data_IF_998815528380
#
_entry.id   IF_998815528380
#
_cell.length_a   1.000
_cell.length_b   1.000
_cell.length_c   1.000
_cell.angle_alpha   90.00
_cell.angle_beta   90.00
_cell.angle_gamma   90.00
#
_symmetry.space_group_name_H-M   'P 1'
#
loop_
_entity.id
_entity.type
_entity.pdbx_description
1 polymer ?
#
# COMPACT_ATOMS: atom_id res chain seq x y z
N UNK A 1 -32.09 -8.16 -18.01
CA UNK A 1 -31.66 -6.77 -16.94
C UNK A 1 -31.63 -5.44 -17.96
N UNK A 2 -32.30 -4.01 -17.78
CA UNK A 2 -32.58 -3.28 -18.62
C UNK A 2 -30.87 -2.49 -18.45
N UNK A 3 -30.22 -2.33 -18.99
CA UNK A 3 -29.05 -0.80 -19.09
C UNK A 3 -29.72 0.10 -19.18
N UNK A 4 -29.29 1.07 -18.49
CA UNK A 4 -30.08 2.43 -18.23
C UNK A 4 -29.23 3.35 -19.73
N UNK A 5 -30.34 4.11 -20.53
CA UNK A 5 -29.96 4.67 -21.95
C UNK A 5 -29.12 5.85 -21.40
N UNK A 6 -28.63 6.40 -20.17
CA UNK A 6 -27.69 7.73 -19.80
C UNK A 6 -26.00 6.59 -19.52
N UNK A 7 -25.69 5.62 -19.88
CA UNK A 7 -24.35 4.98 -19.58
C UNK A 7 -23.44 5.22 -20.42
N UNK A 8 -23.89 4.68 -21.52
CA UNK A 8 -23.61 4.71 -23.25
C UNK A 8 -23.25 6.39 -23.53
N UNK A 9 -23.64 7.12 -22.73
CA UNK A 9 -23.74 8.58 -23.60
C UNK A 9 -22.13 9.49 -22.43
N UNK A 10 -21.67 8.59 -21.39
CA UNK A 10 -20.98 9.07 -20.40
C UNK A 10 -19.58 8.76 -21.21
N UNK A 11 -19.69 7.36 -21.33
CA UNK A 11 -18.58 6.78 -21.53
C UNK A 11 -17.90 7.25 -23.28
N UNK A 12 -19.23 7.62 -23.84
CA UNK A 12 -18.48 8.35 -25.29
C UNK A 12 -18.03 9.77 -24.89
N UNK A 13 -18.59 10.12 -23.56
CA UNK A 13 -18.30 11.74 -23.57
C UNK A 13 -16.69 11.71 -22.88
N UNK A 14 -16.32 10.53 -22.12
CA UNK A 14 -15.29 10.38 -21.42
C UNK A 14 -14.36 10.26 -22.74
N UNK A 15 -14.65 9.02 -23.09
CA UNK A 15 -13.65 8.91 -24.52
C UNK A 15 -13.40 10.08 -25.13
N UNK A 16 -14.26 10.78 -25.74
CA UNK A 16 -14.01 11.93 -27.11
C UNK A 16 -13.29 13.07 -25.81
N UNK A 17 -13.78 13.28 -24.57
CA UNK A 17 -13.21 14.35 -23.70
C UNK A 17 -11.51 13.78 -23.52
N UNK A 18 -10.92 12.51 -23.71
CA UNK A 18 -9.55 11.87 -23.87
C UNK A 18 -9.23 11.93 -24.88
N UNK A 19 -9.79 12.23 -26.33
CA UNK A 19 -9.70 12.13 -27.56
C UNK A 19 -9.16 13.33 -27.96
N UNK A 20 -10.22 14.68 -27.60
CA UNK A 20 -10.03 15.69 -27.53
C UNK A 20 -8.72 16.36 -26.45
N UNK A 21 -8.18 16.22 -25.76
CA UNK A 21 -7.17 16.73 -24.79
C UNK A 21 -5.81 16.18 -25.19
N UNK A 22 -6.07 14.89 -25.64
CA UNK A 22 -4.82 14.07 -26.55
C UNK A 22 -4.51 15.13 -27.49
N UNK A 23 -5.27 15.35 -28.26
CA UNK A 23 -5.30 15.74 -29.51
C UNK A 23 -5.00 17.28 -29.50
N UNK A 24 -5.36 18.52 -28.44
CA UNK A 24 -5.37 19.31 -28.33
C UNK A 24 -3.47 19.51 -27.90
N UNK A 25 -3.26 18.78 -26.45
CA UNK A 25 -1.91 18.03 -26.44
C UNK A 25 -1.11 18.09 -27.24
N UNK A 26 -1.18 17.08 -28.81
CA UNK A 26 -0.44 16.49 -29.71
C UNK A 26 -0.45 17.67 -30.82
N UNK A 27 -1.30 18.54 -30.86
CA UNK A 27 -1.33 19.82 -31.17
C UNK A 27 -0.20 20.68 -31.35
N UNK A 28 -0.55 20.93 -30.02
CA UNK A 28 0.82 22.11 -29.05
C UNK A 28 2.38 21.64 -29.12
N UNK A 29 2.01 20.19 -29.22
CA UNK A 29 3.58 19.89 -29.82
C UNK A 29 4.20 19.85 -31.35
N UNK A 30 3.30 19.50 -31.70
CA UNK A 30 3.48 19.61 -33.26
C UNK A 30 4.16 20.95 -33.64
N UNK A 31 3.55 22.11 -33.04
CA UNK A 31 4.22 23.27 -33.34
C UNK A 31 5.88 24.04 -32.85
N UNK A 32 6.21 22.69 -32.18
CA UNK A 32 7.59 23.05 -31.53
C UNK A 32 8.71 22.08 -31.95
N UNK A 33 8.46 20.85 -33.12
CA UNK A 33 9.35 20.54 -34.17
C UNK A 33 9.63 19.24 -33.57
N UNK A 34 9.11 18.38 -32.40
CA UNK A 34 9.74 17.47 -31.18
C UNK A 34 8.63 16.28 -31.53
N UNK A 35 8.21 16.12 -33.12
CA UNK A 35 6.63 14.89 -32.98
C UNK A 35 6.71 13.68 -32.88
N UNK A 36 7.93 12.74 -33.14
CA UNK A 36 8.31 10.90 -33.13
C UNK A 36 8.13 10.54 -32.15
N UNK A 37 9.21 10.62 -31.17
CA UNK A 37 9.35 10.37 -29.89
C UNK A 37 8.31 10.73 -28.57
N UNK A 38 7.77 11.80 -28.57
CA UNK A 38 7.07 12.38 -27.42
C UNK A 38 5.72 11.97 -27.78
N UNK A 39 5.17 11.75 -28.70
CA UNK A 39 4.28 10.60 -29.15
C UNK A 39 4.13 8.89 -29.22
N UNK A 40 5.16 8.73 -29.56
CA UNK A 40 5.42 7.56 -28.68
C UNK A 40 5.64 7.01 -27.85
N UNK A 41 5.73 7.89 -26.92
CA UNK A 41 6.43 7.81 -24.94
C UNK A 41 4.55 7.98 -24.75
N UNK A 42 3.49 8.56 -25.10
CA UNK A 42 2.47 8.97 -24.98
C UNK A 42 1.87 7.70 -25.06
N UNK A 43 1.98 6.93 -26.11
CA UNK A 43 0.97 6.07 -26.42
C UNK A 43 1.31 4.48 -26.02
N UNK A 44 2.61 4.61 -25.43
CA UNK A 44 3.31 3.48 -25.16
C UNK A 44 2.47 3.51 -23.48
N UNK A 45 2.92 4.84 -22.98
CA UNK A 45 2.34 4.66 -21.36
C UNK A 45 0.77 4.88 -21.32
N UNK A 46 -0.11 5.43 -22.19
CA UNK A 46 -1.08 4.89 -22.53
C UNK A 46 -1.83 3.58 -22.82
N UNK A 47 -1.42 3.11 -23.76
CA UNK A 47 -1.22 1.68 -23.92
C UNK A 47 -1.37 0.51 -22.67
N UNK A 48 -0.36 1.07 -21.67
CA UNK A 48 0.16 0.35 -20.64
C UNK A 48 -1.21 0.43 -19.42
N UNK A 49 -1.27 1.89 -19.49
CA UNK A 49 -2.73 2.14 -18.75
C UNK A 49 -3.86 1.15 -19.37
N UNK A 50 -4.37 1.15 -20.79
CA UNK A 50 -5.20 0.67 -20.89
C UNK A 50 -5.28 -1.03 -20.82
N UNK A 51 -3.97 -1.30 -20.89
CA UNK A 51 -3.91 -2.78 -20.54
C UNK A 51 -3.96 -3.59 -19.36
N UNK A 52 -3.13 -2.57 -18.35
CA UNK A 52 -3.50 -2.83 -17.02
C UNK A 52 -5.13 -2.25 -16.44
N UNK A 53 -5.57 -1.42 -16.96
CA UNK A 53 -7.10 -0.71 -17.24
C UNK A 53 -8.37 -2.46 -17.73
N UNK A 54 -7.32 -3.17 -18.34
CA UNK A 54 -8.45 -4.45 -19.02
C UNK A 54 -8.00 -5.24 -18.28
N UNK A 55 -7.10 -5.43 -17.63
CA UNK A 55 -7.36 -6.88 -16.47
C UNK A 55 -8.50 -6.56 -15.06
N UNK A 56 -9.24 -7.31 -15.33
CA UNK A 56 -10.19 -7.47 -14.01
C UNK A 56 -10.41 -6.11 -13.25
N UNK A 57 -10.50 -4.89 -13.69
CA UNK A 57 -10.20 -4.14 -12.10
C UNK A 57 -10.68 -4.24 -10.57
N UNK A 58 -9.66 -4.67 -10.16
CA UNK A 58 -9.96 -4.95 -8.35
C UNK A 58 -10.19 -3.83 -7.92
N UNK A 59 -11.55 -4.11 -7.36
CA UNK A 59 -12.75 -3.00 -6.37
C UNK A 59 -11.46 -2.27 -5.56
N UNK A 60 -11.68 -1.39 -5.55
CA UNK A 60 -10.91 -0.46 -4.40
C UNK A 60 -10.87 -0.92 -2.70
N UNK A 61 -9.50 -1.08 -2.07
CA UNK A 61 -9.57 -1.43 -0.87
C UNK A 61 -9.07 -0.01 -0.28
N UNK A 62 -10.31 0.49 0.41
CA UNK A 62 -10.60 1.43 1.28
C UNK A 62 -10.34 1.53 2.93
N UNK A 63 -10.80 0.69 3.74
CA UNK A 63 -11.02 0.36 4.77
C UNK A 63 -9.79 -0.66 5.29
N UNK A 64 -9.44 -0.27 6.42
CA UNK A 64 -8.20 -1.28 7.35
C UNK A 64 -7.99 -2.56 6.73
N UNK A 65 -9.48 -3.69 6.81
CA UNK A 65 -10.04 -5.12 6.23
C UNK A 65 -9.38 -5.07 5.18
N UNK A 66 -10.52 -4.68 4.42
CA UNK A 66 -10.07 -4.82 2.48
C UNK A 66 -8.17 -4.44 1.99
N UNK A 67 -8.36 -4.03 2.75
CA UNK A 67 -6.45 -2.92 2.63
C UNK A 67 -5.58 -4.83 2.81
N UNK A 68 -5.76 -4.77 4.19
CA UNK A 68 -5.00 -6.03 4.81
C UNK A 68 -5.64 -7.21 4.15
N UNK A 69 -6.59 -7.26 3.80
CA UNK A 69 -7.10 -8.61 2.96
C UNK A 69 -6.55 -8.00 1.21
N UNK A 70 -6.64 -7.26 0.39
CA UNK A 70 -6.15 -6.90 -0.38
C UNK A 70 -4.31 -7.53 -0.48
N UNK A 71 -3.92 -6.73 0.51
CA UNK A 71 -2.09 -7.31 0.94
C UNK A 71 -1.91 -8.56 0.65
N UNK A 72 -3.29 -9.44 1.65
CA UNK A 72 -2.82 -10.56 1.57
C UNK A 72 -3.12 -11.64 -0.42
N UNK A 73 -3.94 -10.92 -0.81
CA UNK A 73 -4.43 -11.35 -1.87
C UNK A 73 -3.19 -11.38 -2.98
N UNK A 74 -2.35 -9.88 -2.36
CA UNK A 74 -0.93 -9.55 -2.97
C UNK A 74 0.05 -10.38 -3.28
N UNK A 75 0.07 -11.37 -1.73
CA UNK A 75 0.97 -12.06 -1.59
C UNK A 75 0.63 -13.51 -2.10
N UNK A 76 -0.43 -13.90 -1.54
CA UNK A 76 -0.74 -15.63 -1.66
C UNK A 76 -1.71 -15.71 -2.90
N UNK A 77 -2.43 -15.06 -3.58
CA UNK A 77 -3.31 -15.15 -4.88
C UNK A 77 -2.14 -14.57 -6.51
N UNK A 78 -0.82 -14.06 -6.16
CA UNK A 78 -0.02 -13.64 -7.00
C UNK A 78 -0.05 -12.44 -7.41
N UNK A 79 -1.48 -11.62 -7.18
CA UNK A 79 -1.25 -10.33 -7.25
C UNK A 79 0.03 -9.22 -6.95
N UNK A 80 0.92 -9.51 -6.52
CA UNK A 80 2.03 -8.67 -5.96
C UNK A 80 3.21 -9.72 -5.97
N UNK A 81 4.17 -9.82 -7.06
CA UNK A 81 5.63 -10.34 -6.75
C UNK A 81 6.21 -10.04 -5.88
N UNK A 82 6.12 -8.48 -5.63
CA UNK A 82 7.44 -7.93 -4.84
C UNK A 82 7.23 -8.85 -2.96
N UNK A 83 5.36 -9.12 -2.89
CA UNK A 83 5.19 -9.88 -1.78
C UNK A 83 5.20 -10.95 -1.84
N UNK A 84 6.23 -12.14 -2.87
CA UNK A 84 5.88 -13.66 -3.07
C UNK A 84 7.18 -14.09 -2.26
N UNK A 85 7.20 -15.48 -1.71
CA UNK A 85 8.41 -16.11 -1.72
C UNK A 85 8.07 -16.28 -0.23
N UNK A 86 9.28 -16.85 0.08
CA UNK A 86 10.25 -16.39 1.59
C UNK A 86 11.67 -15.34 1.73
N UNK A 87 11.29 -14.33 2.16
CA UNK A 87 12.95 -13.82 1.63
C UNK A 87 13.70 -14.16 2.09
N UNK A 88 14.96 -13.83 2.17
CA UNK A 88 16.38 -14.38 3.04
C UNK A 88 16.94 -13.57 4.11
N UNK A 89 16.11 -12.37 4.05
CA UNK A 89 15.78 -11.38 5.27
C UNK A 89 14.38 -10.77 5.19
N UNK A 90 14.26 -10.58 6.31
CA UNK A 90 12.67 -9.76 6.64
C UNK A 90 12.45 -8.74 5.77
N UNK A 91 11.32 -8.96 4.60
CA UNK A 91 11.11 -7.70 4.03
C UNK A 91 9.85 -6.73 5.15
N UNK A 92 10.17 -5.82 4.56
CA UNK A 92 9.52 -4.40 5.23
C UNK A 92 9.26 -3.40 4.36
N UNK A 93 7.63 -3.35 3.89
CA UNK A 93 7.18 -2.59 2.70
C UNK A 93 6.67 -1.55 3.58
N UNK A 94 6.73 -0.33 3.60
CA UNK A 94 5.92 0.89 4.58
C UNK A 94 4.96 1.48 2.97
N UNK A 95 3.91 2.19 3.40
CA UNK A 95 3.09 3.15 2.77
C UNK A 95 3.19 4.14 1.23
N UNK A 96 4.39 4.75 2.20
CA UNK A 96 4.73 5.97 1.95
C UNK A 96 6.22 5.46 1.56
N UNK A 97 6.53 4.44 0.91
CA UNK A 97 8.04 4.23 0.48
C UNK A 97 7.65 4.15 -0.96
N UNK A 98 8.61 4.14 -1.99
CA UNK A 98 8.32 3.90 -3.14
C UNK A 98 7.49 2.62 -3.97
N UNK A 99 8.32 1.45 -2.98
CA UNK A 99 7.70 0.19 -3.30
C UNK A 99 6.20 -0.24 -2.95
N UNK A 100 6.09 0.94 -1.59
CA UNK A 100 4.48 1.07 -1.10
C UNK A 100 3.62 1.22 -2.15
N UNK A 101 4.03 2.42 -2.65
CA UNK A 101 3.30 3.50 -3.45
C UNK A 101 2.64 2.67 -4.55
N UNK A 102 3.63 2.39 -5.22
CA UNK A 102 3.74 1.28 -6.35
C UNK A 102 2.70 -0.18 -5.80
N UNK A 103 3.15 -0.67 -4.81
CA UNK A 103 2.15 -2.04 -4.36
C UNK A 103 0.96 -1.93 -4.50
N UNK A 104 0.85 0.16 -3.90
CA UNK A 104 -0.67 0.59 -3.51
C UNK A 104 -1.42 0.76 -5.01
N UNK A 105 -0.77 0.76 -5.83
CA UNK A 105 -1.23 1.19 -7.26
C UNK A 105 -1.54 -0.36 -7.99
N UNK A 106 -0.79 -1.10 -7.72
CA UNK A 106 -1.27 -2.52 -7.99
C UNK A 106 -2.16 -3.14 -7.47
N UNK A 107 -2.23 -2.89 -6.37
CA UNK A 107 -3.41 -3.42 -5.71
C UNK A 107 -4.63 -2.74 -5.42
N UNK A 108 -4.98 -1.57 -6.18
CA UNK A 108 -5.76 -0.64 -5.98
C UNK A 108 -6.23 0.08 -4.87
N UNK A 109 -5.41 0.14 -4.00
CA UNK A 109 -5.17 0.43 -2.51
C UNK A 109 -5.71 1.84 -2.39
N UNK A 110 -6.51 2.26 -1.75
CA UNK A 110 -6.58 3.99 -1.47
C UNK A 110 -6.82 4.25 0.12
N UNK A 111 -5.35 3.97 0.35
CA UNK A 111 -5.39 4.32 2.01
C UNK A 111 -6.55 5.91 2.12
N UNK A 112 -6.93 6.23 3.08
CA UNK A 112 -7.35 7.46 3.64
C UNK A 112 -6.12 7.84 4.25
N UNK A 113 -6.48 9.42 3.96
CA UNK A 113 -5.59 10.51 4.56
C UNK A 113 -5.05 10.46 5.56
N UNK A 114 -3.86 10.90 5.84
CA UNK A 114 -3.32 10.59 7.05
C UNK A 114 -3.64 9.15 8.05
N UNK A 115 -3.80 8.17 6.79
CA UNK A 115 -3.08 6.60 7.24
C UNK A 115 -1.97 6.14 6.66
N UNK A 116 -1.76 5.09 7.08
CA UNK A 116 -0.30 4.43 6.58
C UNK A 116 -0.53 2.08 7.37
N UNK A 117 0.11 1.98 6.58
CA UNK A 117 0.34 0.75 6.80
C UNK A 117 1.50 0.20 6.06
N UNK A 118 1.86 -0.72 6.69
CA UNK A 118 3.56 -2.30 6.72
C UNK A 118 2.95 -3.24 6.36
N UNK A 119 3.61 -3.57 5.06
CA UNK A 119 3.59 -5.16 5.01
C UNK A 119 4.75 -5.52 5.24
N UNK A 120 4.87 -6.69 6.31
CA UNK A 120 6.35 -7.52 6.90
C UNK A 120 6.24 -8.97 6.37
N UNK A 121 7.10 -9.19 5.83
CA UNK A 121 7.08 -10.88 5.76
C UNK A 121 8.92 -11.11 6.31
N UNK A 122 8.19 -12.27 6.96
CA UNK A 122 9.28 -13.22 7.66
C UNK A 122 10.11 -14.00 6.75
N UNK A 123 11.31 -14.38 7.17
CA UNK A 123 12.22 -15.64 6.41
C UNK A 123 11.61 -16.68 6.44
N UNK A 124 10.89 -17.03 7.27
CA UNK A 124 9.83 -17.94 8.05
C UNK A 124 8.38 -18.32 7.00
N UNK A 125 8.38 -17.09 6.07
CA UNK A 125 6.95 -16.61 5.24
C UNK A 125 5.96 -16.11 6.39
N UNK A 126 5.90 -16.23 7.83
CA UNK A 126 4.84 -15.81 8.38
C UNK A 126 4.98 -13.97 7.79
N UNK A 127 3.38 -13.34 8.00
CA UNK A 127 3.45 -12.23 7.25
C UNK A 127 2.68 -11.72 8.24
N UNK A 128 3.34 -10.78 8.58
CA UNK A 128 2.07 -9.12 9.68
C UNK A 128 1.54 -8.30 8.58
N UNK A 129 0.57 -7.93 8.32
CA UNK A 129 0.12 -6.31 7.33
C UNK A 129 -0.08 -5.50 8.73
N UNK A 130 -0.14 -4.28 9.23
CA UNK A 130 -0.12 -3.40 9.85
C UNK A 130 -0.82 -2.17 9.45
N UNK A 131 -2.04 -1.97 9.74
CA UNK A 131 -3.17 -0.55 9.59
C UNK A 131 -2.63 0.44 10.46
N UNK A 132 -2.17 1.25 10.27
CA UNK A 132 -2.38 2.36 10.89
C UNK A 132 -3.32 3.59 10.78
N UNK A 133 -4.47 4.45 11.77
CA UNK A 133 -5.47 4.85 11.66
C UNK A 133 -5.15 6.23 12.12
N UNK A 134 -5.59 7.40 12.25
CA UNK A 134 -4.98 9.00 12.15
C UNK A 134 -6.07 9.03 13.26
N UNK A 135 -7.07 8.56 12.63
CA UNK A 135 -8.50 8.59 13.38
C UNK A 135 -8.35 7.72 15.11
N UNK A 136 -7.89 6.85 15.11
CA UNK A 136 -7.57 5.66 15.94
C UNK A 136 -7.11 6.17 17.08
N UNK A 137 -5.88 7.07 16.70
CA UNK A 137 -4.72 7.57 17.37
C UNK A 137 -5.00 9.35 17.32
N UNK A 138 -6.14 9.50 17.86
CA UNK A 138 -6.33 11.24 18.12
C UNK A 138 -5.85 11.99 16.96
N UNK A 139 -6.20 12.12 15.83
CA UNK A 139 -5.35 12.73 14.59
C UNK A 139 -4.34 12.46 14.57
N UNK A 140 -3.04 11.99 15.09
CA UNK A 140 -1.93 12.02 14.61
C UNK A 140 -2.07 11.20 12.87
N UNK A 141 -1.41 11.84 12.42
CA UNK A 141 -0.78 11.35 11.08
C UNK A 141 0.26 10.42 10.51
N UNK A 142 -0.14 9.60 10.15
CA UNK A 142 0.89 8.83 9.60
C UNK A 142 2.72 9.70 9.28
N UNK A 143 2.54 10.61 8.61
CA UNK A 143 3.57 11.10 8.22
C UNK A 143 4.15 12.10 9.75
N UNK A 144 3.09 12.65 10.72
CA UNK A 144 3.26 13.16 11.85
C UNK A 144 4.18 12.44 12.58
N UNK A 145 3.70 10.94 12.83
CA UNK A 145 4.46 9.86 13.83
C UNK A 145 5.60 9.86 13.52
N UNK A 146 5.59 9.71 12.04
CA UNK A 146 6.59 9.83 11.00
C UNK A 146 7.92 10.68 11.89
N UNK A 147 8.00 12.11 11.54
CA UNK A 147 8.40 13.19 11.89
C UNK A 147 8.66 12.68 13.43
N UNK A 148 7.98 12.73 13.91
CA UNK A 148 7.99 12.61 15.83
C UNK A 148 8.91 11.57 16.08
N UNK A 149 8.74 10.07 15.42
CA UNK A 149 9.94 9.09 15.58
C UNK A 149 11.42 9.62 15.62
N UNK A 150 11.61 10.53 14.64
CA UNK A 150 12.64 10.87 13.97
C UNK A 150 13.24 11.91 14.92
N UNK A 151 12.53 12.58 15.35
CA UNK A 151 12.90 13.43 16.45
C UNK A 151 12.42 13.34 17.72
N UNK A 152 12.27 12.22 18.42
CA UNK A 152 12.02 12.22 19.13
C UNK A 152 12.00 10.39 19.77
N UNK A 153 12.80 10.02 19.21
CA UNK A 153 12.63 8.30 18.88
C UNK A 153 13.02 7.86 20.44
N UNK A 154 13.59 8.20 21.35
CA UNK A 154 13.45 7.60 22.97
C UNK A 154 12.08 7.94 23.93
N UNK A 155 11.16 8.66 23.29
CA UNK A 155 9.67 8.18 23.19
C UNK A 155 8.82 7.26 23.30
N UNK A 156 9.60 6.70 21.89
CA UNK A 156 8.59 5.31 21.54
C UNK A 156 9.97 4.24 21.68
N UNK A 157 10.99 4.11 21.72
CA UNK A 157 12.04 3.26 21.52
C UNK A 157 13.23 3.28 22.50
N UNK A 158 13.72 2.51 23.32
CA UNK A 158 15.59 2.71 23.46
C UNK A 158 15.96 1.96 23.03
N UNK A 159 16.87 2.28 22.00
CA UNK A 159 17.87 1.59 21.29
C UNK A 159 18.99 0.91 22.28
N UNK A 160 19.31 1.37 23.89
CA UNK A 160 20.35 0.87 24.90
C UNK A 160 19.59 -0.32 25.59
N UNK A 161 18.36 -0.66 25.60
CA UNK A 161 17.90 -1.84 26.02
C UNK A 161 16.61 -2.53 25.08
N UNK A 162 16.42 -2.11 23.97
CA UNK A 162 15.79 -2.64 22.34
C UNK A 162 14.63 -2.37 23.41
N UNK A 163 13.85 -2.09 24.08
CA UNK A 163 12.03 -1.65 24.33
C UNK A 163 11.87 -0.31 24.02
N UNK A 164 10.42 -0.93 23.83
CA UNK A 164 9.60 0.25 23.02
C UNK A 164 8.79 0.57 24.42
N UNK A 165 8.76 2.17 24.31
CA UNK A 165 8.13 2.36 25.64
C UNK A 165 6.65 3.14 25.44
N UNK A 166 6.32 3.12 24.12
CA UNK A 166 5.09 3.53 23.82
C UNK A 166 4.60 2.71 22.37
N UNK A 167 3.34 3.03 22.76
CA UNK A 167 2.24 1.99 21.84
C UNK A 167 1.44 2.91 21.47
N UNK A 168 1.14 2.79 19.67
CA UNK A 168 -0.06 3.39 19.02
C UNK A 168 -1.09 1.97 19.03
N UNK A 169 -2.61 2.76 18.12
CA UNK A 169 -3.78 1.51 18.07
C UNK A 169 -3.48 1.25 16.60
N UNK A 170 -3.58 0.09 16.29
CA UNK A 170 -3.47 -0.52 14.70
C UNK A 170 -4.57 -1.48 14.72
N UNK A 171 -4.87 -1.96 13.14
CA UNK A 171 -5.50 -3.31 13.08
C UNK A 171 -4.50 -4.16 12.14
N UNK A 172 -4.26 -5.29 13.05
CA UNK A 172 -3.41 -5.73 12.77
C UNK A 172 -3.74 -7.23 11.44
N UNK A 173 -3.16 -8.15 10.55
CA UNK A 173 -3.45 -9.12 9.97
C UNK A 173 -2.37 -9.71 10.05
N UNK A 174 -2.65 -10.91 10.36
CA UNK A 174 -1.72 -12.38 10.56
C UNK A 174 -1.76 -13.54 10.34
N UNK A 175 -0.59 -14.00 8.69
CA UNK A 175 -0.58 -15.17 8.44
C UNK A 175 0.30 -16.27 8.58
N UNK A 176 0.14 -17.45 8.17
CA UNK A 176 1.50 -18.04 8.29
C UNK A 176 2.11 -17.85 6.80
N UNK A 177 2.42 -18.70 6.31
CA UNK A 177 3.28 -19.00 4.99
C UNK A 177 2.52 -19.46 3.99
N UNK A 178 1.29 -19.98 4.26
CA UNK A 178 0.60 -20.40 3.60
C UNK A 178 -1.04 -19.64 3.26
N UNK A 179 -1.03 -18.38 3.79
CA UNK A 179 -2.09 -17.10 3.90
C UNK A 179 -3.41 -17.81 4.89
N UNK A 180 -2.63 -18.62 5.76
CA UNK A 180 -4.23 -18.82 6.99
C UNK A 180 -3.52 -18.35 8.59
N UNK A 181 -4.46 -18.01 8.85
CA UNK A 181 -4.23 -17.63 10.51
C UNK A 181 -2.82 -18.24 11.46
N UNK A 182 -2.19 -17.68 11.76
CA UNK A 182 -1.32 -17.39 11.81
C UNK A 182 -1.07 -17.55 13.46
N UNK A 183 -2.28 -17.17 14.18
CA UNK A 183 -2.72 -17.24 15.45
C UNK A 183 -3.95 -19.10 15.20
N UNK A 184 -3.65 -19.37 17.30
CA UNK A 184 -4.23 -20.76 17.23
C UNK A 184 -5.26 -20.56 17.15
N UNK A 185 -6.36 -19.68 16.92
CA UNK A 185 -7.76 -19.53 17.30
C UNK A 185 -8.21 -19.39 15.85
N UNK A 186 -7.87 -19.63 14.90
CA UNK A 186 -8.14 -19.07 13.43
C UNK A 186 -8.56 -17.65 12.90
N UNK A 187 -7.93 -17.02 13.94
CA UNK A 187 -8.72 -15.28 13.48
C UNK A 187 -7.23 -14.73 12.68
N UNK A 188 -7.28 -14.03 11.82
CA UNK A 188 -6.31 -12.99 10.75
C UNK A 188 -6.70 -12.07 11.03
N UNK A 189 -7.65 -11.42 11.73
CA UNK A 189 -7.69 -10.05 11.59
C UNK A 189 -7.74 -9.19 12.87
N UNK A 190 -6.98 -8.76 13.84
CA UNK A 190 -7.06 -8.39 15.28
C UNK A 190 -7.04 -6.33 15.21
N UNK A 191 -8.30 -6.18 14.85
CA UNK A 191 -9.08 -4.57 15.34
C UNK A 191 -8.29 -3.99 16.75
N UNK A 192 -7.81 -2.87 16.22
CA UNK A 192 -7.81 -1.85 17.66
C UNK A 192 -6.61 -2.10 18.74
N UNK A 193 -5.15 -3.33 18.25
CA UNK A 193 -4.10 -3.87 19.24
C UNK A 193 -3.33 -2.78 19.09
N UNK A 194 -2.25 -2.86 20.09
CA UNK A 194 -1.35 -2.03 20.26
C UNK A 194 -0.11 -2.11 19.03
N UNK A 195 0.29 -1.33 18.74
CA UNK A 195 1.23 -1.31 17.67
C UNK A 195 2.47 -0.39 18.25
N UNK A 196 3.45 -1.62 18.50
CA UNK A 196 4.99 -0.41 18.48
C UNK A 196 5.71 0.00 17.40
N UNK A 197 6.31 1.10 17.85
CA UNK A 197 6.91 2.21 17.29
C UNK A 197 8.25 1.66 17.61
N UNK A 198 9.34 1.71 16.41
CA UNK A 198 10.71 1.10 16.80
C UNK A 198 11.30 0.98 15.05
N UNK A 199 12.70 0.85 15.49
CA UNK A 199 13.30 1.14 13.96
C UNK A 199 12.79 -0.48 12.99
N UNK A 200 12.79 -0.30 11.87
CA UNK A 200 12.53 -1.47 10.85
C UNK A 200 13.62 -2.40 11.11
N UNK A 201 13.40 -3.71 10.81
CA UNK A 201 14.21 -4.92 10.58
C UNK A 201 14.56 -5.06 9.34
N UNK A 202 14.27 -4.12 8.03
CA UNK A 202 14.88 -4.00 6.89
C UNK A 202 16.27 -3.29 7.34
N UNK A 203 16.69 -2.28 8.20
CA UNK A 203 18.01 -1.72 8.22
C UNK A 203 17.07 -0.08 7.96
N UNK A 204 16.11 0.51 7.95
CA UNK A 204 15.93 1.87 6.91
C UNK A 204 14.23 2.25 7.83
N UNK A 205 14.57 3.38 8.24
CA UNK A 205 13.33 3.84 8.81
C UNK A 205 12.23 3.27 9.94
N UNK A 206 11.47 3.47 10.49
CA UNK A 206 10.65 2.74 11.46
C UNK A 206 9.19 1.70 11.26
N UNK A 207 8.90 0.97 11.69
CA UNK A 207 7.79 0.20 11.76
C UNK A 207 6.64 0.35 12.81
N UNK A 208 5.97 -0.03 12.51
CA UNK A 208 4.45 0.17 13.47
C UNK A 208 3.92 -1.38 13.50
N UNK A 209 4.50 -2.39 14.52
CA UNK A 209 3.99 -3.53 14.17
C UNK A 209 3.41 -4.29 15.80
N UNK A 210 2.73 -4.93 15.87
CA UNK A 210 2.14 -6.07 17.21
C UNK A 210 2.81 -6.55 17.82
N UNK A 211 4.28 -6.50 17.34
CA UNK A 211 5.45 -7.59 17.81
C UNK A 211 6.49 -6.54 18.17
N UNK A 212 6.52 -6.49 19.54
CA UNK A 212 7.60 -5.55 20.42
C UNK A 212 9.30 -5.73 19.41
N UNK A 213 9.55 -4.88 19.17
CA UNK A 213 10.56 -4.33 18.42
C UNK A 213 11.90 -5.33 18.59
N UNK A 214 12.41 -5.41 20.01
CA UNK A 214 13.13 -6.63 19.88
C UNK A 214 13.04 -7.79 19.79
N UNK A 215 11.67 -8.61 19.42
CA UNK A 215 11.51 -9.61 18.96
C UNK A 215 10.92 -10.17 17.39
N UNK A 216 11.36 -8.79 16.93
CA UNK A 216 11.53 -9.01 15.28
C UNK A 216 12.33 -9.87 15.16
N UNK A 217 12.26 -10.46 13.94
CA UNK A 217 13.30 -11.07 13.25
C UNK A 217 13.30 -10.45 12.26
#
# INVERSE_FOLDING_TARGET
>A
MRRQKGQDIIEYALMLAIIVGLGWMVYSHAADGGLPSSINSVFNNASALLGEASKKKLPAATTAKDIIERLRQGRYEGLADVLQGKPSKTLVIASDSAAGQELARKLNIQTKEGDGWFARVQTDGVTVFSYYSAEANKGMTFSQLAADYQKNTKTYYDASTGENKATVRITEGLFNSQGKSAAGAGKTLFENVPGYVGPSPSGSGFIIDPTRTKKLK
#
